data_IF_003771881735
#
_entry.id   IF_003771881735
#
_cell.length_a   1.000
_cell.length_b   1.000
_cell.length_c   1.000
_cell.angle_alpha   90.00
_cell.angle_beta   90.00
_cell.angle_gamma   90.00
#
_symmetry.space_group_name_H-M   'P 1'
#
loop_
_entity.id
_entity.type
_entity.pdbx_description
1 polymer ?
#
# COMPACT_ATOMS: atom_id res chain seq x y z
N UNK A 1 -10.33 0.86 -0.31
CA UNK A 1 -11.10 0.36 -1.80
C UNK A 1 -12.12 0.99 -2.48
N UNK A 2 -13.16 2.01 -1.79
CA UNK A 2 -14.08 2.63 -2.07
C UNK A 2 -13.33 3.85 -2.81
N UNK A 3 -12.58 4.73 -2.39
CA UNK A 3 -12.17 5.65 -2.89
C UNK A 3 -11.38 5.29 -4.29
N UNK A 4 -10.78 4.39 -4.65
CA UNK A 4 -9.96 3.56 -5.75
C UNK A 4 -10.79 3.27 -6.88
N UNK A 5 -12.24 2.45 -6.26
CA UNK A 5 -13.23 1.92 -6.89
C UNK A 5 -13.42 3.45 -7.98
N UNK A 6 -14.18 4.57 -7.60
CA UNK A 6 -14.78 5.57 -7.78
C UNK A 6 -13.64 6.67 -8.84
N UNK A 7 -12.41 5.95 -8.89
CA UNK A 7 -11.39 6.90 -9.51
C UNK A 7 -11.61 6.07 -10.57
N UNK A 8 -11.18 4.88 -10.75
CA UNK A 8 -11.19 3.69 -11.66
C UNK A 8 -9.45 3.21 -11.21
N UNK A 9 -9.16 2.96 -10.39
CA UNK A 9 -8.25 2.24 -10.01
C UNK A 9 -8.06 1.58 -9.23
N UNK A 10 -8.04 -0.02 -9.95
CA UNK A 10 -7.89 -1.00 -9.89
C UNK A 10 -6.88 -1.80 -8.07
N UNK A 11 -7.28 -1.99 -7.37
CA UNK A 11 -7.13 -1.97 -6.47
C UNK A 11 -7.22 -3.61 -5.52
N UNK A 12 -6.38 -4.37 -5.13
CA UNK A 12 -6.43 -5.41 -4.66
C UNK A 12 -6.40 -5.82 -2.70
N UNK A 13 -7.35 -6.07 -1.80
CA UNK A 13 -7.11 -5.77 -0.45
C UNK A 13 -5.84 -7.27 -0.30
N UNK A 14 -4.95 -7.26 0.10
CA UNK A 14 -4.05 -8.14 0.66
C UNK A 14 -4.86 -8.87 2.03
N UNK A 15 -4.38 -9.94 2.96
CA UNK A 15 -4.27 -10.60 4.01
C UNK A 15 -3.47 -10.06 4.93
N UNK A 16 -4.16 -9.41 6.29
CA UNK A 16 -2.57 -9.04 7.31
C UNK A 16 -2.64 -9.52 8.58
N UNK A 17 -2.76 -11.05 8.43
CA UNK A 17 -2.62 -11.97 9.61
C UNK A 17 -1.92 -11.91 10.17
N UNK A 18 -2.08 -11.98 11.86
CA UNK A 18 -0.58 -12.14 12.60
C UNK A 18 0.44 -13.03 12.55
N UNK A 19 -0.37 -14.31 11.97
CA UNK A 19 1.05 -15.36 11.77
C UNK A 19 2.08 -14.61 10.56
N UNK A 20 1.83 -13.44 9.71
CA UNK A 20 2.86 -13.15 8.65
C UNK A 20 3.89 -12.29 9.65
N UNK A 21 3.67 -11.96 10.75
CA UNK A 21 4.60 -10.99 11.65
C UNK A 21 5.83 -12.17 12.21
N UNK A 22 5.60 -13.52 12.02
CA UNK A 22 6.80 -14.29 12.37
C UNK A 22 7.69 -14.28 11.42
N UNK A 23 7.30 -14.00 10.25
CA UNK A 23 8.55 -13.72 9.29
C UNK A 23 9.63 -12.32 9.58
N UNK A 24 8.92 -11.21 10.29
CA UNK A 24 10.13 -10.40 11.02
C UNK A 24 10.40 -10.17 12.09
N UNK A 25 10.69 -11.68 12.57
CA UNK A 25 11.28 -11.85 14.16
C UNK A 25 12.44 -12.04 14.29
N UNK A 26 13.74 -11.72 14.65
CA UNK A 26 14.99 -11.49 14.68
C UNK A 26 15.66 -12.13 15.88
N UNK A 27 16.95 -12.52 16.34
CA UNK A 27 17.74 -12.95 17.21
C UNK A 27 18.71 -11.80 17.43
N UNK A 28 18.87 -10.63 16.74
CA UNK A 28 20.05 -9.93 16.53
C UNK A 28 19.23 -8.90 16.73
N UNK A 29 18.40 -8.47 16.73
CA UNK A 29 17.57 -7.26 16.40
C UNK A 29 16.03 -7.02 16.33
N UNK A 30 15.47 -5.87 16.75
CA UNK A 30 14.16 -5.47 17.32
C UNK A 30 13.26 -6.46 16.20
N UNK A 31 13.70 -6.51 14.72
CA UNK A 31 13.47 -7.22 13.56
C UNK A 31 13.83 -7.14 12.66
N UNK A 32 13.70 -8.06 11.80
CA UNK A 32 14.26 -8.55 9.94
C UNK A 32 13.15 -7.15 9.51
N UNK A 33 14.05 -6.51 8.14
CA UNK A 33 13.64 -5.48 7.54
C UNK A 33 12.88 -6.04 6.63
N UNK A 34 12.76 -7.19 6.33
CA UNK A 34 12.56 -8.64 4.70
C UNK A 34 12.31 -9.59 5.20
N UNK A 35 11.03 -10.24 4.92
CA UNK A 35 10.84 -11.33 5.08
C UNK A 35 11.17 -12.70 4.16
N UNK A 36 10.59 -13.75 4.40
CA UNK A 36 10.73 -14.51 3.10
C UNK A 36 10.39 -14.14 1.58
N UNK A 37 10.82 -15.05 0.72
CA UNK A 37 10.41 -14.65 -0.83
C UNK A 37 8.59 -14.49 -1.25
N UNK A 38 8.51 -15.06 -0.53
CA UNK A 38 7.18 -15.42 -0.68
C UNK A 38 6.13 -13.62 0.18
N UNK A 39 4.64 -13.62 -0.68
CA UNK A 39 4.28 -12.08 0.33
C UNK A 39 4.99 -11.42 0.71
N UNK A 40 5.75 -10.55 -0.34
CA UNK A 40 6.44 -9.66 -0.03
C UNK A 40 5.83 -8.48 0.18
N UNK A 41 4.42 -7.99 -0.78
CA UNK A 41 3.98 -6.71 0.00
C UNK A 41 3.28 -7.03 1.04
N UNK A 42 2.88 -8.54 1.54
CA UNK A 42 2.28 -8.32 3.12
C UNK A 42 3.84 -8.00 3.91
N UNK A 43 4.39 -8.55 4.25
CA UNK A 43 5.43 -8.75 4.77
C UNK A 43 6.41 -7.31 4.60
N UNK A 44 6.29 -6.69 3.95
CA UNK A 44 6.46 -5.18 3.89
C UNK A 44 5.53 -4.35 4.99
N UNK A 45 4.24 -4.98 4.34
CA UNK A 45 3.22 -3.97 5.18
C UNK A 45 3.17 -4.38 6.85
N UNK A 46 3.52 -5.64 7.47
CA UNK A 46 4.25 -6.05 8.15
C UNK A 46 4.94 -5.58 9.12
N UNK A 47 6.06 -5.36 8.56
CA UNK A 47 7.20 -5.00 8.90
C UNK A 47 6.91 -3.50 9.43
N UNK A 48 6.26 -2.24 8.59
CA UNK A 48 5.71 -0.58 8.65
C UNK A 48 4.71 -0.89 10.16
N UNK A 49 4.15 -1.80 10.18
CA UNK A 49 2.68 -2.16 10.93
C UNK A 49 3.19 -1.45 12.47
N UNK A 50 5.04 -2.11 12.60
CA UNK A 50 5.34 -2.17 13.91
C UNK A 50 5.97 -0.89 14.58
N UNK A 51 5.53 0.24 12.98
CA UNK A 51 6.44 2.16 13.69
C UNK A 51 5.14 2.79 13.56
N UNK A 52 3.55 2.39 13.58
CA UNK A 52 2.06 3.28 13.04
C UNK A 52 1.44 3.30 14.59
N UNK A 53 2.01 2.13 15.70
CA UNK A 53 1.03 2.29 16.69
C UNK A 53 -0.22 2.19 16.41
N UNK A 54 -1.59 2.58 17.66
CA UNK A 54 -2.78 1.90 17.30
C UNK A 54 -3.20 3.29 16.40
N UNK A 55 -2.87 3.76 15.43
CA UNK A 55 -3.34 4.41 14.55
C UNK A 55 -3.89 4.22 13.36
N UNK A 56 -5.14 4.70 12.68
CA UNK A 56 -5.53 3.91 11.69
C UNK A 56 -4.89 4.32 10.22
N UNK A 57 -3.96 3.25 9.92
CA UNK A 57 -3.15 3.43 8.87
C UNK A 57 -3.27 2.23 7.70
N UNK A 58 -2.98 2.18 6.22
CA UNK A 58 -2.77 1.25 5.35
C UNK A 58 -1.39 1.26 4.68
N UNK A 59 -1.19 0.33 4.29
CA UNK A 59 0.20 0.36 3.82
C UNK A 59 -0.51 -0.32 1.75
N UNK A 60 0.09 0.60 1.25
CA UNK A 60 -0.25 0.23 -0.24
C UNK A 60 1.55 0.22 -1.16
N UNK A 61 0.81 -1.27 -1.93
CA UNK A 61 2.78 -1.57 -2.11
C UNK A 61 2.26 -0.83 -4.01
N UNK A 62 3.05 -0.38 -4.26
CA UNK A 62 2.62 0.07 -6.10
C UNK A 62 3.97 -0.29 -6.93
N UNK A 63 4.61 -0.85 -6.27
CA UNK A 63 5.55 -1.57 -6.99
C UNK A 63 5.73 -2.23 -8.14
N UNK A 64 4.38 -2.58 -8.65
CA UNK A 64 3.97 -3.40 -9.66
C UNK A 64 3.90 -2.19 -10.46
N UNK A 65 2.52 -0.99 -10.01
CA UNK A 65 1.92 -0.31 -10.79
C UNK A 65 2.87 0.78 -11.21
N UNK A 66 3.87 1.14 -10.69
CA UNK A 66 4.51 2.86 -10.21
C UNK A 66 5.12 2.93 -11.46
N UNK A 67 6.11 1.82 -12.46
CA UNK A 67 6.41 2.38 -13.47
C UNK A 67 5.81 1.64 -14.81
N UNK A 68 5.81 2.08 -16.06
CA UNK A 68 5.54 1.52 -16.94
C UNK A 68 7.12 1.32 -18.15
N UNK A 69 7.41 0.36 -18.20
CA UNK A 69 8.53 0.02 -19.23
C UNK A 69 8.38 0.43 -20.76
N UNK A 70 7.27 0.95 -21.19
CA UNK A 70 7.22 0.91 -22.20
C UNK A 70 5.95 1.90 -22.52
N UNK A 71 5.75 3.22 -23.36
CA UNK A 71 4.15 4.01 -23.99
C UNK A 71 2.91 2.75 -24.21
N UNK A 72 1.99 3.25 -23.77
CA UNK A 72 0.84 2.42 -24.46
C UNK A 72 0.10 3.78 -25.12
N UNK A 73 -0.98 3.79 -25.68
CA UNK A 73 -1.90 4.64 -26.77
C UNK A 73 -2.54 5.71 -25.27
N UNK A 74 -2.50 5.18 -24.33
CA UNK A 74 -3.01 6.21 -22.77
C UNK A 74 -2.38 6.05 -21.82
N UNK A 75 -1.02 6.15 -21.99
CA UNK A 75 0.34 6.16 -20.59
C UNK A 75 1.12 6.18 -21.55
N UNK A 76 2.27 7.26 -21.08
CA UNK A 76 3.74 7.31 -21.70
C UNK A 76 4.33 6.35 -20.52
N UNK A 77 5.45 5.89 -21.29
CA UNK A 77 6.64 5.28 -20.24
C UNK A 77 6.93 6.11 -19.24
N UNK A 78 7.14 5.96 -17.94
CA UNK A 78 8.10 6.12 -16.81
C UNK A 78 7.23 6.21 -15.64
N UNK A 79 7.11 6.54 -14.98
CA UNK A 79 6.54 6.65 -13.80
C UNK A 79 4.66 7.30 -14.23
N UNK A 80 4.08 6.22 -13.31
CA UNK A 80 2.57 5.86 -13.54
C UNK A 80 1.82 7.11 -12.93
N UNK A 81 2.50 7.37 -11.97
CA UNK A 81 1.12 8.01 -11.11
C UNK A 81 -0.25 7.26 -10.32
N UNK A 82 0.52 6.02 -10.05
CA UNK A 82 -0.81 5.01 -9.83
C UNK A 82 -0.83 5.82 -8.15
N UNK A 83 -1.99 5.15 -7.95
CA UNK A 83 -2.82 5.79 -6.67
C UNK A 83 -2.81 7.22 -6.35
N UNK A 84 -2.39 8.09 -7.16
CA UNK A 84 -2.30 9.68 -7.16
C UNK A 84 -3.87 10.11 -6.95
N UNK A 85 -4.43 9.58 -7.66
CA UNK A 85 -6.36 9.29 -7.85
C UNK A 85 -7.03 9.51 -6.60
N UNK A 86 -6.23 8.18 -6.33
CA UNK A 86 -7.17 7.24 -5.17
C UNK A 86 -6.93 8.01 -4.22
N UNK A 87 -5.58 8.64 -3.84
CA UNK A 87 -5.25 9.57 -2.19
C UNK A 87 -6.00 11.29 -2.26
N UNK A 88 -6.44 11.57 -3.71
CA UNK A 88 -6.95 13.16 -3.73
C UNK A 88 -8.38 12.10 -3.56
N UNK A 89 -9.04 11.51 -4.07
CA UNK A 89 -10.53 11.47 -3.73
C UNK A 89 -10.73 10.91 -2.55
N UNK A 90 -9.88 9.86 -1.42
CA UNK A 90 -9.71 9.70 -0.34
C UNK A 90 -9.88 10.76 0.75
N UNK A 91 -8.93 11.88 0.06
CA UNK A 91 -9.08 13.32 1.19
C UNK A 91 -10.12 13.97 0.92
N UNK A 92 -10.74 14.20 -0.24
CA UNK A 92 -11.68 15.16 -0.61
C UNK A 92 -12.97 14.50 0.45
N UNK A 93 -13.11 13.31 0.30
CA UNK A 93 -14.23 12.47 1.09
C UNK A 93 -14.28 12.62 2.85
N UNK A 94 -12.78 12.88 3.24
CA UNK A 94 -12.58 13.17 4.43
C UNK A 94 -12.98 14.36 4.96
N UNK A 95 -12.41 15.29 4.15
CA UNK A 95 -13.01 16.66 4.50
C UNK A 95 -14.50 17.10 4.27
N UNK A 96 -15.06 16.04 3.52
CA UNK A 96 -16.93 16.30 3.64
C UNK A 96 -17.37 15.69 4.75
N UNK A 97 -16.84 14.76 5.69
CA UNK A 97 -17.23 14.12 6.82
C UNK A 97 -16.83 15.16 7.97
N UNK A 98 -15.89 16.09 7.85
CA UNK A 98 -15.30 16.86 9.19
C UNK A 98 -16.09 18.43 8.67
N UNK A 99 -16.82 18.88 8.02
CA UNK A 99 -17.76 19.97 8.62
C UNK A 99 -18.88 19.34 9.57
N UNK A 100 -19.16 19.60 10.71
CA UNK A 100 -20.21 19.83 11.80
C UNK A 100 -20.89 20.66 11.11
#
# INVERSE_FOLDING_TARGET
LQAAAQVGEDVWQMPMFDAYAEQMKSDVADCKNVGTRWGGAITAAKFLEKFVSDRAWVHLDIAGPAFAESSKPHLEGGGTGALVRTLVELMERRSQVAVP
#
